data_IF_468267939471
#
_entry.id   IF_468267939471
#
_cell.length_a   1.000
_cell.length_b   1.000
_cell.length_c   1.000
_cell.angle_alpha   90.00
_cell.angle_beta   90.00
_cell.angle_gamma   90.00
#
_symmetry.space_group_name_H-M   'P 1'
#
loop_
_entity.id
_entity.type
_entity.pdbx_description
1 polymer ?
#
# COMPACT_ATOMS: atom_id res chain seq x y z
N UNK A 1 -22.82 3.82 -20.58
CA UNK A 1 -23.00 3.34 -19.22
C UNK A 1 -21.69 2.52 -19.16
N UNK A 2 -21.13 1.16 -19.68
CA UNK A 2 -20.42 0.29 -19.37
C UNK A 2 -18.96 1.29 -19.14
N UNK A 3 -18.39 2.52 -19.94
CA UNK A 3 -17.10 2.96 -19.77
C UNK A 3 -17.12 4.02 -18.87
N UNK A 4 -18.46 4.50 -18.05
CA UNK A 4 -18.70 5.08 -16.58
C UNK A 4 -18.39 4.37 -15.39
N UNK A 5 -18.98 3.09 -15.35
CA UNK A 5 -18.35 1.89 -14.74
C UNK A 5 -16.95 1.67 -14.41
N UNK A 6 -16.27 1.42 -15.29
CA UNK A 6 -15.06 1.07 -15.15
C UNK A 6 -14.18 2.45 -15.08
N UNK A 7 -14.13 3.61 -15.51
CA UNK A 7 -13.59 4.67 -14.68
C UNK A 7 -13.90 4.65 -13.67
N UNK A 8 -15.03 4.83 -13.12
CA UNK A 8 -15.59 4.85 -11.64
C UNK A 8 -14.65 3.88 -10.93
N UNK A 9 -14.98 2.70 -11.44
CA UNK A 9 -13.65 1.62 -10.46
C UNK A 9 -12.69 1.61 -10.60
N UNK A 10 -12.27 2.28 -11.84
CA UNK A 10 -10.74 2.58 -11.79
C UNK A 10 -10.52 3.70 -10.93
N UNK A 11 -11.26 4.59 -10.61
CA UNK A 11 -10.67 5.69 -9.52
C UNK A 11 -10.91 4.81 -8.16
N UNK A 12 -11.41 3.98 -7.89
CA UNK A 12 -11.81 3.69 -6.32
C UNK A 12 -10.77 2.75 -6.10
N UNK A 13 -9.68 1.99 -6.95
CA UNK A 13 -9.03 0.87 -7.03
C UNK A 13 -7.99 1.74 -6.69
N UNK A 14 -7.74 3.09 -7.64
CA UNK A 14 -6.79 3.63 -7.08
C UNK A 14 -6.53 4.24 -5.94
N UNK A 15 -7.46 4.97 -5.62
CA UNK A 15 -7.71 5.69 -4.27
C UNK A 15 -7.43 4.27 -3.30
N UNK A 16 -7.74 3.26 -3.21
CA UNK A 16 -7.48 2.37 -2.12
C UNK A 16 -6.69 1.52 -2.08
N UNK A 17 -5.52 1.59 -3.63
CA UNK A 17 -4.58 1.18 -3.90
C UNK A 17 -3.39 2.66 -3.10
N UNK A 18 -3.45 3.88 -3.16
CA UNK A 18 -2.82 4.89 -2.56
C UNK A 18 -3.24 4.91 -0.81
N UNK A 19 -4.08 4.88 -0.50
CA UNK A 19 -4.08 5.01 0.72
C UNK A 19 -3.21 3.29 1.77
N UNK A 20 -3.63 2.11 0.78
CA UNK A 20 -2.95 1.24 1.59
C UNK A 20 -1.43 1.00 1.27
N UNK A 21 -1.25 2.23 0.31
CA UNK A 21 0.51 2.60 -0.10
C UNK A 21 1.39 3.26 1.34
N UNK A 22 0.40 4.44 1.41
CA UNK A 22 0.30 5.26 2.47
C UNK A 22 0.33 4.39 4.23
N UNK A 23 -0.88 3.39 4.07
CA UNK A 23 -0.52 2.75 5.01
C UNK A 23 0.86 1.99 5.62
N UNK A 24 1.19 1.52 4.71
CA UNK A 24 2.36 0.49 4.72
C UNK A 24 3.85 1.59 5.08
N UNK A 25 3.36 2.74 4.59
CA UNK A 25 4.82 3.56 4.93
C UNK A 25 4.76 4.13 6.31
N UNK A 26 3.05 4.58 6.95
CA UNK A 26 3.12 4.76 8.69
C UNK A 26 3.76 3.23 9.10
N UNK A 27 3.31 2.37 8.74
CA UNK A 27 3.60 1.09 9.47
C UNK A 27 5.31 0.54 9.39
N UNK A 28 6.19 1.37 8.83
CA UNK A 28 7.26 1.20 8.47
C UNK A 28 7.92 2.37 10.22
N UNK A 29 7.39 3.52 9.99
CA UNK A 29 7.46 4.18 11.28
C UNK A 29 7.35 3.70 12.56
N UNK A 30 5.95 2.90 12.75
CA UNK A 30 5.56 2.02 14.09
C UNK A 30 6.66 0.96 14.25
N UNK A 31 7.73 0.57 13.39
CA UNK A 31 8.22 -0.28 13.65
C UNK A 31 9.83 -0.05 13.83
N UNK A 32 10.13 1.70 13.41
CA UNK A 32 11.86 2.36 13.82
C UNK A 32 12.30 1.99 14.88
N UNK A 33 11.58 1.70 16.19
CA UNK A 33 12.39 1.41 17.42
C UNK A 33 12.28 -0.33 17.39
N UNK A 34 11.65 -1.15 17.03
CA UNK A 34 11.48 -2.25 16.80
C UNK A 34 13.00 -3.18 16.07
N UNK A 35 12.93 -4.52 16.05
CA UNK A 35 13.78 -5.14 15.71
C UNK A 35 14.27 -5.33 13.91
N UNK A 36 14.93 -5.05 13.28
CA UNK A 36 14.97 -5.60 11.81
C UNK A 36 14.19 -6.95 11.65
N UNK A 37 12.95 -6.81 11.13
CA UNK A 37 12.53 -8.28 10.84
C UNK A 37 12.00 -8.36 9.28
N UNK A 38 11.91 -9.62 8.84
CA UNK A 38 11.84 -9.91 7.18
C UNK A 38 10.18 -8.93 6.77
N UNK A 39 9.66 -8.14 7.76
CA UNK A 39 8.53 -7.43 7.47
C UNK A 39 8.79 -6.20 7.47
N UNK A 40 10.00 -5.62 8.24
CA UNK A 40 10.28 -4.58 7.84
C UNK A 40 11.01 -4.38 5.83
N UNK A 41 12.11 -5.41 6.13
CA UNK A 41 12.33 -5.36 4.83
C UNK A 41 11.25 -5.59 3.88
N UNK A 42 10.00 -6.03 3.74
CA UNK A 42 9.43 -6.41 3.03
C UNK A 42 8.23 -4.96 2.56
N UNK A 43 7.72 -4.58 3.42
CA UNK A 43 7.68 -3.15 3.59
C UNK A 43 8.37 -1.91 3.20
N UNK A 44 9.56 -2.25 3.21
CA UNK A 44 10.53 -1.21 2.40
C UNK A 44 10.39 -1.21 1.15
N UNK A 45 10.36 -2.60 0.65
CA UNK A 45 10.56 -2.74 -0.64
C UNK A 45 9.18 -2.19 -1.51
N UNK A 46 8.06 -2.54 -0.87
CA UNK A 46 6.55 -2.32 -1.13
C UNK A 46 6.51 -1.06 -0.94
N UNK A 47 7.33 0.00 -0.36
CA UNK A 47 7.26 1.70 -0.89
C UNK A 47 7.86 1.64 -2.67
N UNK A 48 8.66 1.05 -2.97
CA UNK A 48 9.12 1.29 -4.39
C UNK A 48 8.21 0.08 -5.17
N UNK A 49 7.86 -0.71 -4.64
CA UNK A 49 7.08 -2.09 -5.89
C UNK A 49 5.65 -1.31 -5.56
N UNK A 50 4.76 -0.23 -5.65
CA UNK A 50 3.39 0.31 -5.31
C UNK A 50 2.30 -0.51 -4.94
N UNK A 51 1.75 -1.43 -5.83
CA UNK A 51 0.71 -2.71 -6.01
C UNK A 51 1.00 -3.43 -4.74
N UNK A 52 2.49 -4.16 -4.02
CA UNK A 52 3.14 -4.57 -3.15
C UNK A 52 2.61 -3.75 -1.82
N UNK A 53 3.60 -2.36 -1.92
CA UNK A 53 3.11 -1.36 -0.88
C UNK A 53 1.41 -1.46 0.03
N UNK A 54 1.01 -1.07 -1.52
CA UNK A 54 -0.64 -1.21 -0.97
C UNK A 54 -1.31 -2.38 -0.11
N UNK A 55 -1.25 -3.61 -0.62
CA UNK A 55 -1.38 -4.38 0.42
C UNK A 55 -0.99 -4.84 1.24
N UNK A 56 0.29 -4.76 1.58
CA UNK A 56 1.10 -5.06 3.37
C UNK A 56 0.29 -3.54 4.14
N UNK A 57 0.17 -2.26 3.63
CA UNK A 57 -0.48 -1.16 4.49
C UNK A 57 -2.22 -2.28 4.67
N UNK A 58 -2.39 -2.59 4.43
CA UNK A 58 -3.73 -3.39 4.89
C UNK A 58 -3.60 -4.54 5.60
N UNK A 59 -2.29 -4.95 5.82
CA UNK A 59 -1.92 -6.23 6.91
C UNK A 59 -1.61 -5.13 7.82
#
# INVERSE_FOLDING_TARGET
>A
MKAYFLQFAGIVLFVLAFIGWLGNIYKIFEMADGPVTAMLIIRIVGVFFAPMGSLLGYM
#
